data_IF_753669903736
#
_entry.id   IF_753669903736
#
_cell.length_a   1.000
_cell.length_b   1.000
_cell.length_c   1.000
_cell.angle_alpha   90.00
_cell.angle_beta   90.00
_cell.angle_gamma   90.00
#
_symmetry.space_group_name_H-M   'P 1'
#
loop_
_entity.id
_entity.type
_entity.pdbx_description
1 polymer ?
#
# COMPACT_ATOMS: atom_id res chain seq x y z
N UNK A 1 5.55 18.48 4.40
CA UNK A 1 4.49 18.73 3.60
C UNK A 1 4.51 18.33 2.38
N UNK A 2 4.13 17.18 1.82
CA UNK A 2 4.53 16.49 0.27
C UNK A 2 3.11 16.88 -0.09
N UNK A 3 3.59 17.30 -1.94
CA UNK A 3 2.43 18.12 -2.38
C UNK A 3 1.88 16.97 -2.54
N UNK A 4 1.76 15.51 -2.51
CA UNK A 4 0.61 14.63 -2.00
C UNK A 4 -0.42 14.78 -1.02
N UNK A 5 0.03 15.03 -0.18
CA UNK A 5 -1.00 15.57 0.96
C UNK A 5 -2.22 16.75 0.72
N UNK A 6 -2.26 17.57 -0.16
CA UNK A 6 -2.99 18.40 -1.43
C UNK A 6 -3.81 17.74 -2.23
N UNK A 7 -3.86 16.86 -2.66
CA UNK A 7 -4.25 15.92 -4.00
C UNK A 7 -5.62 16.06 -3.39
N UNK A 8 -6.89 16.20 -4.45
CA UNK A 8 -8.14 15.84 -4.22
C UNK A 8 -8.40 13.96 -4.30
N UNK A 9 -9.60 13.57 -4.49
CA UNK A 9 -9.69 12.41 -4.20
C UNK A 9 -9.89 12.22 -5.95
N UNK A 10 -9.85 13.00 -6.51
CA UNK A 10 -9.94 12.67 -8.42
C UNK A 10 -8.64 12.16 -8.81
N UNK A 11 -7.35 13.44 -8.22
CA UNK A 11 -6.24 12.77 -8.58
C UNK A 11 -5.52 11.54 -7.53
N UNK A 12 -6.11 11.28 -6.43
CA UNK A 12 -6.06 9.65 -6.36
C UNK A 12 -6.85 8.37 -7.41
N UNK A 13 -8.04 9.37 -7.63
CA UNK A 13 -8.60 8.13 -8.42
C UNK A 13 -7.73 7.86 -9.93
N UNK A 14 -7.26 9.38 -10.47
CA UNK A 14 -6.22 9.04 -11.75
C UNK A 14 -5.09 8.29 -11.19
N UNK A 15 -4.46 8.92 -10.44
CA UNK A 15 -3.11 7.58 -9.67
C UNK A 15 -3.48 5.96 -9.48
N UNK A 16 -4.52 5.24 -9.16
CA UNK A 16 -4.80 4.28 -9.22
C UNK A 16 -5.35 3.34 -10.21
N UNK A 17 -5.29 4.51 -11.61
CA UNK A 17 -5.54 4.15 -12.94
C UNK A 17 -3.97 4.10 -13.66
N UNK A 18 -3.26 5.00 -13.32
CA UNK A 18 -1.95 5.28 -14.01
C UNK A 18 -0.92 4.17 -13.91
N UNK A 19 -1.40 3.51 -12.09
CA UNK A 19 0.05 3.03 -11.61
C UNK A 19 0.18 1.74 -12.66
N UNK A 20 -0.78 0.95 -12.59
CA UNK A 20 -1.47 -0.26 -13.49
C UNK A 20 -0.24 -0.18 -15.06
N UNK A 21 -0.56 0.64 -15.64
CA UNK A 21 -0.20 0.82 -16.91
C UNK A 21 1.27 1.93 -17.38
N UNK A 22 1.99 1.92 -15.95
CA UNK A 22 3.75 2.46 -16.07
C UNK A 22 4.48 0.97 -15.87
N UNK A 23 5.99 1.08 -15.99
CA UNK A 23 6.76 0.39 -16.01
C UNK A 23 7.32 0.08 -14.40
N UNK A 24 8.02 -1.11 -14.18
CA UNK A 24 8.01 -1.75 -12.84
C UNK A 24 8.72 -0.52 -12.00
N UNK A 25 9.86 -0.01 -12.52
CA UNK A 25 10.86 1.28 -12.10
C UNK A 25 10.19 2.18 -11.27
N UNK A 26 8.87 2.93 -12.50
CA UNK A 26 7.67 3.61 -11.69
C UNK A 26 7.22 3.20 -10.46
N UNK A 27 6.57 2.28 -10.72
CA UNK A 27 5.37 1.37 -9.72
C UNK A 27 6.23 1.15 -8.46
N UNK A 28 7.63 0.90 -8.68
CA UNK A 28 8.43 0.52 -7.08
C UNK A 28 9.05 1.91 -6.47
N UNK A 29 8.98 2.83 -7.55
CA UNK A 29 9.04 3.84 -7.07
C UNK A 29 7.64 4.94 -6.27
N UNK A 30 6.85 4.45 -6.77
CA UNK A 30 5.61 5.46 -6.78
C UNK A 30 5.16 4.87 -5.39
N UNK A 31 5.16 3.42 -5.33
CA UNK A 31 5.03 2.73 -3.99
C UNK A 31 5.77 3.50 -2.91
N UNK A 32 7.16 3.88 -3.36
CA UNK A 32 7.80 4.24 -1.97
C UNK A 32 7.55 5.70 -1.96
N UNK A 33 7.20 6.54 -2.58
CA UNK A 33 6.73 7.77 -2.33
C UNK A 33 5.66 7.80 -1.81
N UNK A 34 4.33 6.72 -1.94
CA UNK A 34 3.26 6.76 -1.22
C UNK A 34 3.64 6.42 0.22
N UNK A 35 4.23 5.61 0.50
CA UNK A 35 5.08 5.74 2.40
C UNK A 35 5.12 6.79 3.10
N UNK A 36 5.35 7.96 2.13
CA UNK A 36 5.98 9.18 2.78
C UNK A 36 4.71 10.37 2.76
N UNK A 37 3.76 9.97 2.10
CA UNK A 37 1.66 10.37 2.05
C UNK A 37 1.11 10.32 3.58
N UNK A 38 1.08 11.49 3.93
CA UNK A 38 -0.24 11.10 5.41
C UNK A 38 -1.10 10.97 4.94
N UNK A 39 -1.62 10.41 4.11
CA UNK A 39 -3.46 10.56 3.51
C UNK A 39 -3.74 8.81 3.80
N UNK A 40 -5.02 8.00 3.86
CA UNK A 40 -5.75 6.89 4.23
C UNK A 40 -5.84 7.01 2.45
N UNK A 41 -5.70 7.74 1.36
CA UNK A 41 -5.54 7.21 0.02
C UNK A 41 -4.44 6.58 -0.21
N UNK A 42 -3.32 7.14 -0.05
CA UNK A 42 -2.51 6.59 0.10
C UNK A 42 -1.90 4.93 0.58
N UNK A 43 -2.67 4.77 1.47
CA UNK A 43 -2.60 3.85 2.04
C UNK A 43 -3.66 2.37 1.12
N UNK A 44 -4.78 3.20 0.63
CA UNK A 44 -5.62 2.92 -0.50
C UNK A 44 -4.87 2.21 -1.67
N UNK A 45 -4.03 2.87 -2.45
CA UNK A 45 -3.60 2.68 -3.52
C UNK A 45 -2.21 1.25 -3.52
N UNK A 46 -1.63 1.75 -1.74
CA UNK A 46 -0.57 0.96 -1.76
C UNK A 46 -1.16 -0.78 -1.33
N UNK A 47 -2.52 -0.75 -1.22
CA UNK A 47 -3.63 -2.26 -0.89
C UNK A 47 -3.79 -2.40 -2.35
N UNK A 48 -4.55 -1.88 -2.95
CA UNK A 48 -4.48 -1.79 -4.30
C UNK A 48 -3.89 -2.44 -5.13
N UNK A 49 -2.20 -2.05 -5.19
CA UNK A 49 -1.24 -2.36 -5.55
C UNK A 49 -0.52 -3.67 -5.33
N UNK A 50 -0.92 -4.34 -4.07
CA UNK A 50 -0.72 -5.74 -3.64
C UNK A 50 -1.39 -6.55 -5.00
N UNK A 51 -1.78 -6.53 -6.16
CA UNK A 51 -2.61 -6.96 -6.79
C UNK A 51 -1.85 -7.04 -7.81
N UNK A 52 -0.47 -6.43 -7.96
CA UNK A 52 0.43 -6.52 -8.98
C UNK A 52 0.99 -8.19 -9.06
N UNK A 53 1.64 -8.97 -10.42
CA UNK A 53 2.23 -9.71 -10.37
C UNK A 53 3.59 -10.10 -10.53
N UNK A 54 4.36 -8.55 -10.36
CA UNK A 54 5.49 -8.36 -10.05
C UNK A 54 5.92 -8.22 -9.18
N UNK A 55 7.03 -9.34 -8.34
CA UNK A 55 7.10 -9.25 -7.15
C UNK A 55 7.93 -8.55 -6.68
N UNK A 56 9.01 -7.53 -7.45
CA UNK A 56 9.95 -6.57 -6.88
C UNK A 56 8.64 -5.39 -6.26
N UNK A 57 7.61 -5.35 -7.14
CA UNK A 57 6.83 -4.34 -7.05
C UNK A 57 5.77 -5.03 -5.63
N UNK A 58 5.89 -6.00 -5.45
CA UNK A 58 5.03 -6.45 -4.50
C UNK A 58 5.99 -6.39 -2.59
N UNK A 59 6.92 -6.06 -3.33
CA UNK A 59 8.48 -6.34 -1.83
C UNK A 59 8.40 -4.81 -1.39
N UNK A 60 7.93 -4.18 -2.48
CA UNK A 60 8.37 -2.53 -1.89
C UNK A 60 7.33 -1.99 -1.60
N UNK A 61 5.96 -2.57 -1.87
CA UNK A 61 4.51 -2.13 -1.53
C UNK A 61 4.56 -2.58 0.09
N UNK A 62 4.78 -3.77 0.12
CA UNK A 62 4.69 -4.11 1.54
C UNK A 62 5.18 -3.78 2.85
N UNK A 63 6.58 -2.70 2.18
CA UNK A 63 7.48 -2.43 2.83
C UNK A 63 7.24 -1.00 3.04
N UNK A 64 6.22 -0.45 1.83
CA UNK A 64 5.65 0.78 2.05
C UNK A 64 4.33 0.96 2.68
N UNK A 65 4.00 -0.44 2.82
CA UNK A 65 2.62 -0.32 3.73
C UNK A 65 3.09 -0.25 5.36
N UNK A 66 4.50 -1.04 5.46
CA UNK A 66 4.69 -1.06 6.96
C UNK A 66 5.25 0.12 7.39
N UNK A 67 5.66 0.82 6.73
CA UNK A 67 6.32 1.81 6.96
C UNK A 67 5.08 2.74 7.28
N UNK A 68 4.18 3.04 6.72
CA UNK A 68 2.64 3.71 6.77
C UNK A 68 2.05 3.46 7.86
N UNK A 69 2.19 2.05 8.65
CA UNK A 69 1.00 1.66 9.67
C UNK A 69 2.03 1.75 10.63
N UNK A 70 3.23 1.46 10.79
CA UNK A 70 3.98 1.91 11.69
C UNK A 70 4.26 3.14 12.47
N UNK A 71 4.53 4.24 11.04
CA UNK A 71 4.42 5.73 11.63
C UNK A 71 3.24 6.22 12.00
N UNK A 72 2.15 5.90 11.59
CA UNK A 72 1.22 6.00 11.76
C UNK A 72 -0.29 5.67 12.67
N UNK A 73 0.35 4.19 13.50
CA UNK A 73 -0.52 3.07 13.87
C UNK A 73 -1.86 3.85 14.62
N UNK A 74 -1.78 5.18 15.25
CA UNK A 74 -2.58 5.69 15.75
C UNK A 74 -3.39 6.73 14.81
N UNK A 75 -3.41 6.87 13.71
CA UNK A 75 -4.16 7.65 12.56
C UNK A 75 -4.88 6.86 11.89
N UNK A 76 -4.22 6.20 11.67
CA UNK A 76 -4.70 4.81 10.03
C UNK A 76 -5.47 3.55 10.99
N UNK A 77 -6.61 3.83 10.54
CA UNK A 77 -7.40 2.21 10.81
C UNK A 77 -7.43 1.68 9.74
N UNK A 78 -7.39 0.18 9.45
CA UNK A 78 -7.33 -0.27 8.39
C UNK A 78 -9.20 -0.84 8.43
N UNK A 79 -10.00 -0.24 7.26
CA UNK A 79 -11.32 -0.70 6.70
C UNK A 79 -11.36 -2.47 6.97
N UNK A 80 -12.50 -2.76 6.55
CA UNK A 80 -12.95 -4.25 6.81
C UNK A 80 -12.06 -4.90 4.98
N UNK A 81 -12.44 -4.08 4.14
CA UNK A 81 -12.64 -4.43 3.39
C UNK A 81 -10.87 -4.21 2.65
N UNK A 82 -9.62 -3.36 3.32
CA UNK A 82 -8.81 -3.40 3.14
C UNK A 82 -8.56 -5.02 3.95
N UNK A 83 -8.59 -5.36 4.83
CA UNK A 83 -7.76 -6.07 5.85
C UNK A 83 -8.39 -7.58 4.91
N UNK A 84 -9.17 -7.72 4.59
CA UNK A 84 -9.86 -8.41 3.39
C UNK A 84 -8.70 -8.97 2.38
N UNK A 85 -8.64 -7.80 1.24
CA UNK A 85 -7.99 -7.77 0.64
C UNK A 85 -6.15 -8.12 1.24
N UNK A 86 -5.46 -8.01 1.92
CA UNK A 86 -4.50 -8.06 2.58
C UNK A 86 -4.51 -9.20 2.94
N UNK A 87 -5.69 -10.50 3.56
CA UNK A 87 -5.72 -11.57 3.70
C UNK A 87 -5.84 -12.23 3.01
N UNK A 88 -6.35 -11.74 1.59
CA UNK A 88 -6.45 -12.73 0.34
C UNK A 88 -4.94 -12.63 -0.51
N UNK A 89 -4.29 -11.39 0.31
CA UNK A 89 -2.94 -11.49 -0.53
C UNK A 89 -1.82 -12.45 -0.05
N UNK A 90 -2.04 -12.55 1.57
CA UNK A 90 -1.51 -13.33 1.95
C UNK A 90 -1.45 -15.26 1.88
N UNK A 91 -3.23 -15.53 1.31
CA UNK A 91 -3.13 -16.52 0.57
C UNK A 91 -2.56 -16.89 -0.60
N UNK A 92 -2.30 -15.73 -1.19
CA UNK A 92 -1.90 -16.07 -2.34
C UNK A 92 -0.17 -16.16 -2.75
N UNK A 93 0.00 -14.82 -1.74
CA UNK A 93 1.61 -15.62 -1.82
C UNK A 93 2.56 -16.19 -0.66
N UNK A 94 1.72 -16.89 0.07
CA UNK A 94 3.07 -17.96 0.71
C UNK A 94 3.51 -17.54 1.68
N UNK A 95 4.29 -18.28 1.96
CA UNK A 95 5.93 -17.72 3.50
C UNK A 95 6.20 -16.40 3.50
N UNK A 96 6.60 -16.14 2.19
CA UNK A 96 7.44 -14.83 1.68
C UNK A 96 7.11 -13.57 2.24
N UNK A 97 5.88 -13.08 2.38
CA UNK A 97 6.19 -12.15 2.44
C UNK A 97 4.79 -11.77 3.89
N UNK A 98 4.81 -13.27 4.97
CA UNK A 98 3.55 -13.58 5.28
C UNK A 98 3.68 -12.73 7.07
N UNK A 99 5.11 -12.91 7.31
CA UNK A 99 6.12 -11.99 8.53
C UNK A 99 5.34 -10.80 8.51
N UNK A 100 5.88 -10.17 7.52
CA UNK A 100 5.37 -8.70 7.60
C UNK A 100 3.83 -8.22 7.33
N UNK A 101 2.95 -9.33 6.60
CA UNK A 101 1.66 -8.90 6.32
C UNK A 101 0.88 -9.34 7.87
N UNK A 102 1.56 -10.52 8.43
CA UNK A 102 0.55 -10.79 9.82
C UNK A 102 0.98 -9.74 11.07
N UNK A 103 1.79 -9.17 10.64
CA UNK A 103 2.19 -7.94 11.95
C UNK A 103 1.65 -6.60 11.31
N UNK A 104 1.52 -6.44 9.98
CA UNK A 104 0.10 -5.41 9.24
C UNK A 104 -1.05 -5.40 9.96
N UNK A 105 -1.60 -7.05 10.35
CA UNK A 105 -3.29 -7.48 10.51
C UNK A 105 -3.13 -6.99 12.36
N UNK A 106 -1.95 -7.42 12.81
CA UNK A 106 -2.29 -7.48 14.21
C UNK A 106 -2.19 -6.12 14.70
N UNK A 107 -1.22 -5.44 14.11
CA UNK A 107 -1.06 -4.22 14.96
C UNK A 107 -2.35 -2.96 14.40
N UNK A 108 -3.30 -3.16 13.99
CA UNK A 108 -4.75 -2.29 13.51
C UNK A 108 -5.52 -2.75 14.46
N UNK A 109 -5.40 -3.27 15.70
CA UNK A 109 -6.65 -3.49 16.41
C UNK A 109 -6.77 -2.73 17.69
#
# INVERSE_FOLDING_TARGET
MLLADSLAESDWNKLKKIWTIKNISWQRRFADVLSAVDSPSACTVLIDMLYSDNDEVLEEVVDSLHSILQSNIHKFSLTNSQRDKLSSFLKRCGRLYKPKVELLLSSSN
#
